data_IF_558868935255
#
_entry.id   IF_558868935255
#
_cell.length_a   1.000
_cell.length_b   1.000
_cell.length_c   1.000
_cell.angle_alpha   90.00
_cell.angle_beta   90.00
_cell.angle_gamma   90.00
#
_symmetry.space_group_name_H-M   'P 1'
#
loop_
_entity.id
_entity.type
_entity.pdbx_description
1 polymer ?
#
# COMPACT_ATOMS: atom_id res chain seq x y z
N UNK A 1 8.59 13.86 -9.63
CA UNK A 1 9.77 13.89 -8.27
C UNK A 1 10.41 12.60 -8.50
N UNK A 2 11.04 12.71 -7.78
CA UNK A 2 12.07 11.44 -7.28
C UNK A 2 10.79 10.12 -7.25
N UNK A 3 11.29 8.61 -7.57
CA UNK A 3 10.61 7.48 -6.77
C UNK A 3 10.71 7.40 -5.33
N UNK A 4 9.77 7.32 -4.55
CA UNK A 4 9.83 7.06 -3.45
C UNK A 4 9.63 8.25 -2.82
N UNK A 5 9.11 9.52 -3.31
CA UNK A 5 9.07 10.94 -2.45
C UNK A 5 8.02 11.04 -2.01
N UNK A 6 7.26 11.47 -1.00
CA UNK A 6 6.33 11.42 -0.71
C UNK A 6 5.26 12.54 -1.10
N UNK A 7 3.88 12.22 -1.71
CA UNK A 7 3.35 13.16 -2.34
C UNK A 7 1.81 13.52 -1.36
N UNK A 8 2.41 14.73 -1.55
CA UNK A 8 0.99 15.42 -0.70
C UNK A 8 -0.42 15.65 -1.77
N UNK A 9 -1.07 14.89 -1.35
CA UNK A 9 -2.54 15.04 -1.84
C UNK A 9 -3.57 16.33 -1.29
N UNK A 10 -3.91 16.94 -1.81
CA UNK A 10 -4.89 17.92 -1.22
C UNK A 10 -6.12 17.64 -2.28
N UNK A 11 -6.86 18.05 -1.44
CA UNK A 11 -8.28 18.36 -1.77
C UNK A 11 -8.92 19.65 -0.87
N UNK A 12 -9.36 20.18 -2.05
CA UNK A 12 -10.11 21.73 -1.71
C UNK A 12 -9.17 22.89 -1.19
N UNK A 13 -7.51 22.05 -0.70
CA UNK A 13 -6.78 23.43 0.00
C UNK A 13 -6.63 22.48 1.41
N UNK A 14 -7.33 21.23 1.66
CA UNK A 14 -7.11 20.59 2.91
C UNK A 14 -5.88 19.02 2.57
N UNK A 15 -4.89 19.15 3.43
CA UNK A 15 -4.00 18.28 3.27
C UNK A 15 -3.88 17.74 4.57
N UNK A 16 -3.33 16.68 4.52
CA UNK A 16 -2.51 15.55 5.47
C UNK A 16 -3.09 15.00 6.15
N UNK A 17 -3.89 14.86 7.21
CA UNK A 17 -4.55 14.03 8.31
C UNK A 17 -6.18 14.65 8.35
N UNK A 18 -6.51 15.47 7.64
CA UNK A 18 -7.40 16.21 7.00
C UNK A 18 -8.40 15.77 6.06
N UNK A 19 -8.00 14.67 5.49
CA UNK A 19 -8.24 13.71 4.12
C UNK A 19 -8.04 12.57 4.96
N UNK A 20 -9.08 11.57 4.71
CA UNK A 20 -8.97 9.81 5.07
C UNK A 20 -8.68 9.14 3.70
N UNK A 21 -7.77 8.56 3.41
CA UNK A 21 -7.20 7.71 2.82
C UNK A 21 -7.76 6.29 2.93
N UNK A 22 -8.16 5.48 2.06
CA UNK A 22 -8.74 4.11 1.76
C UNK A 22 -8.16 3.03 0.96
N UNK A 23 -8.08 2.01 1.23
CA UNK A 23 -8.26 1.08 0.12
C UNK A 23 -9.40 0.07 0.29
N UNK A 24 -10.23 -0.19 -0.76
CA UNK A 24 -11.38 -1.32 -0.17
C UNK A 24 -12.35 -0.91 0.35
N UNK A 25 -12.06 0.53 1.42
CA UNK A 25 -13.34 1.44 2.23
C UNK A 25 -12.32 0.80 3.38
N UNK A 26 -11.09 0.40 3.60
CA UNK A 26 -10.38 -0.24 4.78
C UNK A 26 -9.26 1.00 5.21
N UNK A 27 -9.56 1.95 6.16
CA UNK A 27 -8.57 2.77 6.53
C UNK A 27 -6.96 2.82 6.16
N UNK A 28 -6.43 3.17 5.74
CA UNK A 28 -5.01 3.55 5.83
C UNK A 28 -4.68 4.23 6.99
N UNK A 29 -4.29 3.57 8.35
CA UNK A 29 -3.90 4.37 9.41
C UNK A 29 -2.70 5.61 8.97
N UNK A 30 -3.21 6.28 9.63
CA UNK A 30 -2.20 7.47 9.54
C UNK A 30 -1.10 7.87 10.89
N UNK A 31 -0.69 6.25 11.08
CA UNK A 31 0.17 6.21 11.86
C UNK A 31 1.41 5.56 11.18
N UNK A 32 1.50 5.28 10.05
CA UNK A 32 2.55 4.36 9.02
C UNK A 32 2.43 5.64 8.07
N UNK A 33 3.51 6.59 7.97
CA UNK A 33 3.84 7.14 6.50
C UNK A 33 4.77 6.00 6.10
N UNK A 34 4.16 4.58 5.66
CA UNK A 34 5.24 3.55 5.22
C UNK A 34 4.00 2.80 4.31
N UNK A 35 2.76 3.46 3.42
CA UNK A 35 2.02 3.00 2.62
C UNK A 35 1.90 4.74 1.85
N UNK A 36 2.82 5.26 0.67
CA UNK A 36 2.02 5.96 0.38
C UNK A 36 1.19 5.63 -1.14
N UNK A 37 0.60 6.59 -1.24
CA UNK A 37 -0.39 6.43 -1.91
C UNK A 37 0.10 6.28 -3.75
N UNK A 38 1.41 6.98 -3.98
CA UNK A 38 2.26 6.10 -4.72
C UNK A 38 3.02 4.76 -4.97
N UNK A 39 2.83 4.29 -3.93
CA UNK A 39 3.71 3.02 -3.77
C UNK A 39 2.63 1.90 -4.43
N UNK A 40 1.17 2.07 -4.18
CA UNK A 40 0.27 1.34 -4.61
C UNK A 40 0.84 1.20 -6.37
N UNK A 41 0.99 -0.45 -7.17
CA UNK A 41 0.75 -0.30 -8.63
C UNK A 41 -0.26 0.06 -9.30
N UNK A 42 -0.23 1.16 -10.34
CA UNK A 42 -1.47 1.54 -10.74
C UNK A 42 -1.97 0.46 -11.55
N UNK A 43 -1.17 -0.43 -11.73
CA UNK A 43 -2.07 -1.66 -12.63
C UNK A 43 -2.98 -2.97 -11.43
N UNK A 44 -3.27 -2.60 -10.49
CA UNK A 44 -3.69 -2.72 -9.33
C UNK A 44 -4.67 -2.34 -9.25
N UNK A 45 -4.90 -1.18 -9.96
CA UNK A 45 -6.21 0.05 -9.12
C UNK A 45 -7.56 -0.22 -10.29
N UNK A 46 -8.72 0.09 -9.82
CA UNK A 46 -9.76 -0.13 -10.68
C UNK A 46 -10.05 1.09 -10.91
N UNK A 47 -10.32 1.84 -9.91
CA UNK A 47 -10.38 3.46 -9.76
C UNK A 47 -10.25 4.02 -8.58
N UNK A 48 -9.73 5.01 -8.77
CA UNK A 48 -9.61 6.29 -7.49
C UNK A 48 -11.23 6.96 -7.48
N UNK A 49 -11.95 6.62 -6.13
CA UNK A 49 -13.08 7.80 -5.61
C UNK A 49 -12.71 8.89 -4.74
N UNK A 50 -13.01 9.88 -5.20
CA UNK A 50 -12.73 10.98 -4.33
C UNK A 50 -13.83 11.46 -3.86
N UNK A 51 -14.19 11.89 -2.28
CA UNK A 51 -15.21 12.37 -1.81
C UNK A 51 -14.84 13.68 -1.51
N UNK A 52 -15.49 14.60 -1.72
CA UNK A 52 -15.10 15.80 -1.23
C UNK A 52 -16.46 16.75 -0.76
N UNK A 53 -16.56 17.30 0.66
CA UNK A 53 -17.19 17.43 1.31
C UNK A 53 -17.90 16.49 2.52
N UNK A 54 -18.99 15.91 1.87
CA UNK A 54 -19.88 14.53 2.74
C UNK A 54 -19.49 13.67 2.57
N UNK A 55 -18.45 12.89 3.31
CA UNK A 55 -17.73 11.55 3.50
C UNK A 55 -19.07 10.72 3.78
N UNK A 56 -19.38 9.27 2.73
CA UNK A 56 -20.27 8.24 3.98
C UNK A 56 -19.81 8.12 4.88
N UNK A 57 -20.87 7.30 5.87
CA UNK A 57 -20.58 6.97 7.40
C UNK A 57 -19.75 5.76 6.89
N UNK A 58 -19.58 5.26 6.38
CA UNK A 58 -18.74 3.65 5.98
C UNK A 58 -17.08 4.35 6.28
N UNK A 59 -16.73 5.14 6.08
CA UNK A 59 -15.15 6.02 6.08
C UNK A 59 -15.21 6.72 7.55
N UNK A 60 -15.76 6.42 8.39
CA UNK A 60 -16.06 6.62 9.88
C UNK A 60 -15.59 8.27 9.70
N UNK A 61 -15.68 8.17 11.11
CA UNK A 61 -14.99 10.53 11.59
C UNK A 61 -14.21 10.70 11.49
N UNK A 62 -12.51 10.30 10.77
CA UNK A 62 -11.72 10.61 10.52
C UNK A 62 -11.51 11.43 9.25
N UNK A 63 -12.02 11.29 8.04
CA UNK A 63 -12.22 12.54 6.58
C UNK A 63 -12.83 13.34 6.92
N UNK A 64 -12.22 14.39 7.79
CA UNK A 64 -13.35 16.01 8.15
C UNK A 64 -13.19 16.36 6.88
N UNK A 65 -12.10 16.29 6.13
CA UNK A 65 -11.95 17.61 4.97
C UNK A 65 -12.82 16.73 3.32
N UNK A 66 -12.73 15.12 3.43
CA UNK A 66 -12.57 14.54 2.73
C UNK A 66 -12.00 13.37 2.27
N UNK A 67 -12.63 12.30 1.68
CA UNK A 67 -12.13 11.10 1.48
C UNK A 67 -11.33 10.56 0.41
N UNK A 68 -10.05 9.78 0.14
CA UNK A 68 -9.92 9.11 -1.17
C UNK A 68 -9.89 7.93 -1.08
N UNK A 69 -10.27 7.13 -1.84
CA UNK A 69 -10.62 5.34 -1.85
C UNK A 69 -10.28 4.96 -2.85
N UNK A 70 -9.16 3.82 -2.70
CA UNK A 70 -8.40 3.15 -3.83
C UNK A 70 -9.10 2.47 -3.84
N UNK A 71 -9.77 1.49 -4.80
CA UNK A 71 -10.91 0.48 -5.49
C UNK A 71 -9.76 -0.35 -6.19
N UNK A 72 -9.49 -1.25 -5.42
CA UNK A 72 -8.35 -2.67 -6.03
C UNK A 72 -9.23 -2.88 -7.21
N UNK A 73 -8.50 -3.54 -8.26
CA UNK A 73 -9.44 -4.18 -9.42
C UNK A 73 -9.84 -5.95 -8.91
N UNK A 74 -10.38 -5.94 -9.15
CA UNK A 74 -11.75 -7.65 -8.79
C UNK A 74 -10.93 -8.49 -10.07
N UNK A 75 -9.95 -9.29 -9.98
CA UNK A 75 -9.63 -10.24 -10.63
C UNK A 75 -10.33 -11.59 -10.93
N UNK A 76 -10.79 -12.00 -12.43
CA UNK A 76 -11.57 -13.11 -13.00
C UNK A 76 -10.60 -14.87 -11.67
N UNK A 77 -11.68 -15.62 -11.76
CA UNK A 77 -11.26 -17.00 -10.83
C UNK A 77 -10.28 -17.75 -11.30
N UNK A 78 -9.22 -17.11 -12.43
CA UNK A 78 -8.26 -17.49 -13.03
C UNK A 78 -7.45 -16.66 -13.50
N UNK A 79 -6.57 -16.00 -12.76
CA UNK A 79 -5.45 -14.78 -13.38
C UNK A 79 -4.28 -14.85 -12.72
N UNK A 80 -3.66 -14.82 -13.66
CA UNK A 80 -2.32 -14.80 -13.22
C UNK A 80 -1.31 -13.26 -14.31
N UNK A 81 -0.85 -12.11 -14.00
CA UNK A 81 -0.79 -11.35 -14.34
C UNK A 81 0.88 -10.66 -13.74
N UNK A 82 1.69 -10.57 -14.68
CA UNK A 82 3.23 -9.95 -14.36
C UNK A 82 3.60 -9.37 -15.31
N UNK A 83 3.92 -8.05 -14.63
CA UNK A 83 4.88 -6.94 -15.50
C UNK A 83 6.09 -6.37 -15.04
N UNK A 84 6.68 -5.30 -15.64
CA UNK A 84 7.93 -5.37 -15.62
C UNK A 84 8.47 -3.86 -16.47
N UNK A 85 8.20 -2.61 -15.77
CA UNK A 85 9.15 -1.53 -16.16
C UNK A 85 10.39 -1.29 -16.03
N UNK A 86 11.01 -0.86 -17.49
CA UNK A 86 12.36 -0.36 -16.95
C UNK A 86 11.96 1.36 -17.38
N UNK A 87 13.02 2.06 -16.34
CA UNK A 87 13.13 3.73 -17.03
C UNK A 87 14.43 4.37 -16.62
N UNK A 88 14.00 5.92 -16.46
CA UNK A 88 15.65 6.87 -16.49
C UNK A 88 15.71 6.27 -14.81
N UNK A 89 16.97 6.65 -14.93
CA UNK A 89 17.74 6.29 -13.39
C UNK A 89 17.57 5.27 -12.64
N UNK A 90 17.77 4.17 -13.33
CA UNK A 90 18.30 3.01 -12.94
C UNK A 90 16.60 2.68 -12.26
N UNK A 91 15.43 2.88 -13.05
CA UNK A 91 14.30 2.26 -12.53
C UNK A 91 13.77 1.16 -12.89
N UNK A 92 13.85 0.32 -11.80
CA UNK A 92 13.14 -1.00 -12.34
C UNK A 92 11.54 -0.98 -11.41
N UNK A 93 10.33 -1.48 -11.93
CA UNK A 93 9.57 -2.12 -11.27
C UNK A 93 9.08 -3.09 -12.13
N UNK A 94 8.64 -4.15 -10.84
CA UNK A 94 8.05 -5.23 -11.13
C UNK A 94 6.57 -6.16 -10.37
N UNK A 95 5.56 -5.93 -10.64
CA UNK A 95 4.65 -6.71 -10.26
C UNK A 95 4.31 -8.22 -10.68
N UNK A 96 3.57 -8.77 -9.97
CA UNK A 96 2.50 -9.77 -10.05
C UNK A 96 2.09 -10.17 -9.28
N UNK A 97 0.45 -10.39 -9.63
CA UNK A 97 -1.04 -10.55 -9.40
C UNK A 97 -1.45 -12.20 -9.56
N UNK A 98 -1.69 -12.93 -8.72
CA UNK A 98 -2.34 -14.17 -9.20
C UNK A 98 -3.36 -14.80 -8.59
N UNK A 99 -4.45 -15.26 -9.11
CA UNK A 99 -5.54 -15.46 -8.35
C UNK A 99 -6.37 -17.06 -8.89
N UNK A 100 -6.95 -17.82 -8.42
CA UNK A 100 -7.05 -19.15 -8.21
C UNK A 100 -8.55 -19.60 -7.60
N UNK A 101 -9.46 -19.92 -8.16
CA UNK A 101 -10.41 -20.35 -7.82
C UNK A 101 -10.46 -21.75 -7.66
N UNK A 102 -10.83 -22.51 -7.22
CA UNK A 102 -11.13 -23.83 -7.22
C UNK A 102 -12.30 -24.09 -6.72
N UNK A 103 -13.44 -23.92 -7.66
CA UNK A 103 -15.09 -24.71 -7.19
C UNK A 103 -15.20 -25.26 -6.54
N UNK A 104 -14.49 -26.33 -6.57
CA UNK A 104 -14.89 -27.70 -6.65
C UNK A 104 -14.37 -27.97 -4.82
N UNK A 105 -13.69 -27.67 -4.52
CA UNK A 105 -12.98 -27.34 -3.09
C UNK A 105 -13.53 -26.30 -1.96
N UNK A 106 -14.09 -25.27 -3.02
CA UNK A 106 -14.93 -24.03 -1.77
C UNK A 106 -13.83 -23.31 -1.76
N UNK A 107 -12.02 -23.09 -2.41
CA UNK A 107 -11.24 -22.56 -1.91
C UNK A 107 -10.71 -21.67 -3.05
N UNK A 108 -10.52 -20.03 -2.90
CA UNK A 108 -10.06 -19.19 -3.08
C UNK A 108 -8.72 -18.78 -2.55
N UNK A 109 -7.67 -19.16 -3.98
CA UNK A 109 -6.21 -18.22 -3.35
C UNK A 109 -5.76 -17.29 -4.24
N UNK A 110 -5.43 -16.52 -3.65
CA UNK A 110 -4.53 -15.00 -3.92
C UNK A 110 -3.62 -14.69 -3.91
N UNK A 111 -2.59 -14.52 -4.62
CA UNK A 111 -1.15 -14.05 -4.35
C UNK A 111 -0.61 -12.18 -4.83
N UNK A 112 0.07 -11.90 -4.73
CA UNK A 112 0.30 -10.76 -5.45
C UNK A 112 2.17 -10.30 -4.46
N UNK A 113 2.89 -9.68 -5.70
CA UNK A 113 4.36 -9.20 -5.22
C UNK A 113 4.75 -8.27 -5.68
N UNK A 114 5.41 -7.09 -4.98
CA UNK A 114 5.39 -5.70 -6.12
C UNK A 114 7.30 -5.70 -5.81
N UNK A 115 8.01 -5.19 -6.58
CA UNK A 115 9.18 -4.53 -6.13
C UNK A 115 9.55 -3.32 -7.10
N UNK A 116 10.10 -2.40 -6.53
CA UNK A 116 10.61 -0.87 -7.36
C UNK A 116 12.19 -1.01 -6.91
N UNK A 117 12.46 -0.65 -7.59
CA UNK A 117 13.73 0.15 -7.54
C UNK A 117 14.42 1.26 -8.33
N UNK A 118 15.07 2.45 -7.99
CA UNK A 118 15.39 3.50 -8.53
C UNK A 118 16.55 4.32 -7.76
N UNK A 119 17.58 4.73 -8.81
CA UNK A 119 18.85 5.02 -7.86
C UNK A 119 18.35 6.76 -7.74
N UNK A 120 17.57 7.01 -8.39
CA UNK A 120 17.35 8.91 -8.61
C UNK A 120 18.61 9.90 -8.90
N UNK A 121 18.96 9.28 -9.45
CA UNK A 121 20.52 9.88 -9.66
C UNK A 121 20.95 11.33 -10.67
N UNK A 122 19.61 11.86 -10.60
CA UNK A 122 19.52 13.00 -11.31
C UNK A 122 20.17 13.83 -11.20
N UNK A 123 20.23 15.10 -11.97
CA UNK A 123 20.61 16.71 -11.70
C UNK A 123 20.06 17.58 -11.08
N UNK A 124 20.19 18.42 -10.04
CA UNK A 124 19.20 19.18 -9.96
C UNK A 124 20.08 20.34 -9.72
N UNK A 125 19.52 21.82 -10.34
CA UNK A 125 19.92 23.29 -9.55
C UNK A 125 19.49 23.49 -8.00
N UNK A 126 20.82 23.43 -7.45
CA UNK A 126 20.52 24.00 -6.08
C UNK A 126 19.32 25.46 -6.00
N UNK A 127 18.82 25.45 -5.02
CA UNK A 127 17.47 26.81 -5.10
C UNK A 127 18.15 27.83 -4.24
N UNK A 128 18.88 27.82 -3.96
CA UNK A 128 20.04 29.00 -3.37
C UNK A 128 21.13 29.13 -4.17
N UNK A 129 21.78 28.68 -5.37
CA UNK A 129 22.81 28.95 -5.89
C UNK A 129 22.35 28.52 -7.76
N UNK A 130 21.63 29.25 -8.51
CA UNK A 130 21.43 29.51 -9.69
C UNK A 130 22.57 29.34 -10.33
N UNK A 131 22.53 28.44 -11.64
CA UNK A 131 23.56 28.00 -12.46
C UNK A 131 24.34 26.52 -11.39
N UNK A 132 24.24 26.59 -10.16
CA UNK A 132 24.79 25.26 -9.69
C UNK A 132 24.36 24.33 -9.82
N UNK A 133 24.36 23.44 -10.34
CA UNK A 133 24.08 22.03 -10.91
C UNK A 133 24.52 20.89 -9.61
N UNK A 134 24.12 19.64 -8.91
CA UNK A 134 24.59 18.63 -8.17
C UNK A 134 23.61 17.82 -8.81
N UNK A 135 24.42 16.71 -8.80
CA UNK A 135 23.71 15.14 -9.20
C UNK A 135 23.37 14.98 -7.45
N UNK A 136 22.38 13.96 -8.12
CA UNK A 136 21.29 13.46 -6.69
C UNK A 136 22.36 12.29 -6.98
N UNK A 137 23.47 11.63 -5.98
CA UNK A 137 23.68 10.09 -5.83
C UNK A 137 23.62 9.79 -4.21
N UNK A 138 22.77 10.25 -3.61
CA UNK A 138 22.20 9.64 -2.33
C UNK A 138 20.82 10.15 -2.20
N UNK A 139 20.50 9.25 -3.01
CA UNK A 139 18.47 9.49 -3.41
C UNK A 139 18.21 7.96 -3.72
N UNK A 140 18.80 6.81 -3.57
CA UNK A 140 17.82 5.30 -3.61
C UNK A 140 16.74 5.11 -2.93
N UNK A 141 15.99 4.24 -3.94
CA UNK A 141 14.58 4.03 -3.52
C UNK A 141 14.44 2.22 -3.55
N UNK A 142 13.99 1.93 -2.77
CA UNK A 142 13.97 0.45 -2.80
C UNK A 142 12.80 0.27 -1.72
N UNK A 143 11.39 -0.84 -2.46
CA UNK A 143 10.43 -1.30 -1.97
C UNK A 143 10.29 -2.32 -2.64
N UNK A 144 9.90 -3.47 -1.73
CA UNK A 144 9.40 -4.81 -2.06
C UNK A 144 7.81 -5.41 -1.32
N UNK A 145 7.03 -5.46 -1.69
CA UNK A 145 5.85 -5.86 -0.79
C UNK A 145 5.19 -7.23 -1.62
N UNK A 146 4.34 -8.01 -0.76
CA UNK A 146 3.57 -8.82 -1.09
C UNK A 146 2.19 -9.06 0.07
N UNK A 147 1.66 -10.36 -0.73
CA UNK A 147 0.39 -10.69 0.21
C UNK A 147 0.14 -12.36 -0.09
N UNK A 148 -0.39 -12.95 0.45
CA UNK A 148 -0.99 -14.00 0.27
C UNK A 148 -2.60 -14.26 0.92
N UNK A 149 -3.73 -14.19 0.05
CA UNK A 149 -4.90 -14.92 0.93
C UNK A 149 -5.58 -15.97 0.47
N UNK A 150 -6.33 -16.48 1.25
CA UNK A 150 -7.12 -18.09 0.81
C UNK A 150 -8.19 -17.71 1.44
N UNK A 151 -9.53 -17.91 1.04
CA UNK A 151 -11.01 -17.94 1.14
C UNK A 151 -11.57 -19.14 1.35
N UNK A 152 -11.59 -20.11 2.28
CA UNK A 152 -12.44 -21.06 2.40
C UNK A 152 -14.18 -21.06 2.24
N UNK A 153 -14.52 -22.04 2.13
CA UNK A 153 -16.05 -22.00 1.82
C UNK A 153 -16.30 -23.21 2.30
N UNK A 154 -17.60 -23.53 3.34
CA UNK A 154 -18.31 -25.03 3.05
C UNK A 154 -17.05 -26.10 4.06
N UNK A 155 -16.16 -25.81 4.67
CA UNK A 155 -15.41 -26.63 5.38
C UNK A 155 -16.14 -26.59 6.55
N UNK A 156 -15.31 -26.15 7.90
CA UNK A 156 -15.84 -26.47 9.46
C UNK A 156 -16.99 -25.12 9.33
N UNK A 157 -16.41 -24.03 9.05
CA UNK A 157 -16.81 -22.83 8.58
C UNK A 157 -17.70 -22.60 7.62
N UNK A 158 -18.64 -22.11 7.50
CA UNK A 158 -19.35 -21.56 6.09
C UNK A 158 -18.44 -20.37 5.37
N UNK A 159 -17.53 -19.76 6.03
CA UNK A 159 -16.53 -18.75 5.39
C UNK A 159 -15.14 -18.88 6.46
N UNK A 160 -14.28 -18.55 5.97
CA UNK A 160 -12.54 -19.36 6.46
C UNK A 160 -12.31 -17.82 5.44
N UNK A 161 -11.67 -16.80 5.79
CA UNK A 161 -10.23 -16.01 5.42
C UNK A 161 -8.99 -15.83 6.06
N UNK A 162 -8.01 -16.10 5.50
CA UNK A 162 -6.13 -16.05 5.63
C UNK A 162 -5.93 -14.61 4.93
N UNK A 163 -5.22 -13.97 5.58
CA UNK A 163 -4.65 -13.06 4.98
C UNK A 163 -2.94 -12.94 5.31
N UNK A 164 -2.36 -12.90 4.46
CA UNK A 164 -0.76 -12.47 5.03
C UNK A 164 -0.45 -11.40 4.17
N UNK A 165 0.29 -10.33 4.82
CA UNK A 165 0.63 -9.23 3.69
C UNK A 165 2.15 -8.85 4.71
N UNK A 166 3.22 -8.21 3.50
CA UNK A 166 4.56 -7.62 3.83
C UNK A 166 4.77 -6.45 3.05
N UNK A 167 5.09 -5.39 3.36
CA UNK A 167 5.75 -4.28 2.97
C UNK A 167 6.82 -3.58 3.59
N UNK A 168 8.00 -3.64 2.65
CA UNK A 168 9.42 -3.12 3.10
C UNK A 168 10.06 -2.01 2.06
N UNK A 169 10.20 -0.94 2.59
CA UNK A 169 11.03 0.14 1.64
C UNK A 169 12.36 0.81 2.45
N UNK A 170 13.21 0.94 1.53
CA UNK A 170 14.17 1.85 2.04
C UNK A 170 14.29 3.00 1.24
N UNK A 171 14.91 4.14 1.90
CA UNK A 171 14.89 5.86 0.88
C UNK A 171 16.73 6.29 1.60
N UNK A 172 17.30 6.59 1.28
CA UNK A 172 18.09 7.71 0.74
C UNK A 172 17.75 8.74 0.77
N UNK A 173 18.12 9.55 1.43
CA UNK A 173 17.55 11.25 1.71
C UNK A 173 18.72 11.99 1.62
N UNK A 174 18.99 12.92 0.14
CA UNK A 174 19.90 13.86 0.11
C UNK A 174 19.02 15.24 0.02
N UNK A 175 19.53 15.95 1.10
CA UNK A 175 19.36 17.46 1.03
C UNK A 175 19.29 18.10 0.15
N UNK A 176 18.01 18.70 -0.07
CA UNK A 176 17.43 19.71 -0.89
C UNK A 176 18.44 21.35 -0.77
N UNK A 177 18.65 21.53 0.34
CA UNK A 177 19.45 22.93 0.27
C UNK A 177 20.42 23.06 0.46
N UNK A 178 21.18 22.33 1.66
CA UNK A 178 22.90 21.63 1.55
C UNK A 178 22.77 20.39 1.17
N UNK A 179 23.87 19.78 0.25
CA UNK A 179 24.07 18.54 -0.20
C UNK A 179 24.60 17.50 1.13
N UNK A 180 23.32 17.53 1.66
CA UNK A 180 24.01 16.22 2.66
C UNK A 180 23.29 15.32 2.02
N UNK A 181 24.48 13.99 2.62
CA UNK A 181 24.27 12.79 2.15
C UNK A 181 24.01 12.02 3.52
N UNK A 182 23.77 12.12 4.23
CA UNK A 182 24.27 10.85 5.36
C UNK A 182 22.49 10.49 6.17
N UNK A 183 21.09 10.97 5.71
CA UNK A 183 20.42 10.59 6.05
C UNK A 183 19.57 9.85 5.48
N UNK A 184 18.90 8.35 5.97
CA UNK A 184 18.36 7.54 5.43
C UNK A 184 16.76 7.06 6.10
N UNK A 185 16.16 6.58 5.71
CA UNK A 185 14.90 6.16 6.05
C UNK A 185 15.00 4.07 5.80
N UNK A 186 14.10 3.61 6.61
CA UNK A 186 13.67 2.53 6.23
C UNK A 186 12.54 2.63 7.09
N UNK A 187 11.52 1.25 6.10
CA UNK A 187 9.90 0.86 7.07
C UNK A 187 9.76 -0.37 6.46
N UNK A 188 8.95 -1.17 7.24
CA UNK A 188 8.67 -2.07 7.45
C UNK A 188 6.79 -2.55 7.73
N UNK A 189 6.65 -3.52 7.42
CA UNK A 189 4.88 -3.53 7.90
C UNK A 189 4.72 -4.98 7.39
N UNK A 190 4.05 -5.71 8.43
CA UNK A 190 3.82 -6.97 8.09
C UNK A 190 2.00 -7.26 8.82
N UNK A 191 1.19 -7.26 8.05
CA UNK A 191 -0.50 -8.12 8.40
C UNK A 191 -0.63 -9.16 8.48
N UNK A 192 -1.25 -9.90 9.74
CA UNK A 192 -1.93 -11.18 9.18
C UNK A 192 -3.52 -11.14 9.82
N UNK A 193 -4.26 -11.74 9.12
CA UNK A 193 -5.26 -11.89 9.48
C UNK A 193 -5.92 -12.86 9.34
N UNK A 194 -7.22 -13.40 10.23
CA UNK A 194 -8.03 -14.77 10.23
C UNK A 194 -9.04 -14.42 10.68
N UNK A 195 -10.45 -14.35 9.65
CA UNK A 195 -11.63 -14.02 9.73
C UNK A 195 -12.57 -15.11 9.71
N UNK A 196 -13.26 -15.58 10.63
CA UNK A 196 -14.43 -17.09 10.61
C UNK A 196 -15.60 -16.55 10.69
N UNK A 197 -16.50 -17.03 10.15
CA UNK A 197 -17.76 -16.94 9.93
C UNK A 197 -18.95 -18.55 9.83
N UNK A 198 -19.46 -18.19 10.68
CA UNK A 198 -20.37 -19.78 10.81
C UNK A 198 -22.07 -19.60 11.41
N UNK A 199 -22.88 -19.53 10.87
CA UNK A 199 -24.51 -19.48 10.49
C UNK A 199 -24.50 -20.66 11.61
N UNK A 200 -25.91 -20.96 12.28
CA UNK A 200 -26.23 -21.78 13.02
C UNK A 200 -25.45 -22.41 14.14
N UNK A 201 -24.24 -21.56 14.62
CA UNK A 201 -23.39 -22.51 15.19
C UNK A 201 -23.83 -22.63 16.88
N UNK A 202 -23.70 -24.03 16.43
CA UNK A 202 -24.82 -24.78 17.93
C UNK A 202 -25.93 -24.71 18.26
N UNK A 203 -26.34 -23.53 17.63
CA UNK A 203 -27.87 -23.51 17.91
C UNK A 203 -28.61 -22.85 16.51
N UNK A 204 -30.02 -23.07 16.17
CA UNK A 204 -30.13 -22.29 15.09
C UNK A 204 -30.97 -21.45 15.56
N UNK A 205 -29.86 -20.13 14.41
CA UNK A 205 -30.33 -18.95 14.80
C UNK A 205 -29.47 -18.33 15.41
N UNK A 206 -28.11 -18.85 15.64
CA UNK A 206 -27.00 -18.57 16.47
C UNK A 206 -26.05 -18.47 15.60
N UNK A 207 -25.41 -17.43 14.84
CA UNK A 207 -24.61 -16.85 14.17
C UNK A 207 -23.21 -16.31 14.95
N UNK A 208 -22.08 -17.04 14.41
CA UNK A 208 -20.61 -16.79 15.16
C UNK A 208 -19.96 -16.11 14.03
N UNK A 209 -19.23 -15.05 14.54
CA UNK A 209 -18.16 -14.64 13.73
C UNK A 209 -17.40 -14.04 14.40
N UNK A 210 -15.75 -14.30 13.90
CA UNK A 210 -14.50 -13.86 14.60
C UNK A 210 -13.36 -13.19 12.99
N UNK A 211 -13.14 -12.20 13.89
CA UNK A 211 -11.83 -11.73 13.00
C UNK A 211 -10.97 -11.45 14.17
N UNK A 212 -9.67 -11.84 13.70
CA UNK A 212 -8.23 -11.65 14.21
C UNK A 212 -7.36 -10.96 13.68
N UNK A 213 -6.37 -10.11 14.06
CA UNK A 213 -5.48 -9.57 13.29
C UNK A 213 -4.31 -9.23 14.22
N UNK A 214 -3.42 -9.68 13.25
CA UNK A 214 -1.91 -9.13 13.61
C UNK A 214 -1.46 -8.17 12.70
N UNK A 215 -0.86 -6.75 13.42
CA UNK A 215 -0.39 -5.75 12.70
C UNK A 215 0.91 -5.57 13.08
N UNK A 216 2.42 -5.77 12.61
CA UNK A 216 3.50 -5.08 12.84
C UNK A 216 4.21 -4.34 11.82
N UNK A 217 4.77 -2.81 12.67
CA UNK A 217 5.35 -1.97 11.84
C UNK A 217 6.68 -1.35 11.97
N UNK A 218 7.36 -1.51 11.93
CA UNK A 218 8.83 -0.36 12.13
C UNK A 218 9.16 0.35 11.30
N UNK A 219 10.13 1.17 11.80
CA UNK A 219 10.60 2.77 11.23
C UNK A 219 11.32 2.87 11.53
N UNK A 220 12.99 3.04 10.98
CA UNK A 220 14.22 3.77 11.17
C UNK A 220 14.25 4.66 10.36
N UNK A 221 14.65 5.51 11.05
CA UNK A 221 15.56 7.02 10.47
C UNK A 221 17.00 7.12 11.21
N UNK A 222 17.77 7.73 9.92
CA UNK A 222 19.41 7.57 10.79
C UNK A 222 19.60 9.10 9.83
N UNK A 223 20.50 9.60 10.84
CA UNK A 223 21.33 11.33 10.03
C UNK A 223 22.37 11.18 10.92
N UNK A 224 23.30 11.50 10.65
CA UNK A 224 24.27 10.67 10.85
C UNK A 224 25.83 11.90 10.19
#
# INVERSE_FOLDING_TARGET
>A
GAVGSASRISVRGLEGKRIGFFIDEVPMNDNSDFININDIPIDMIDRIEIYKGVVPAKFGGSAVGGAVNIVIKEYPPRYLDASYSFGSFNTHKASSVFKRNLVKQGIELGAALLYTHSDNDYRMELPQNKGKFIKRDHDKFNQSGGGISMKARKWWFDQMEFELEFIRNSKQIQGVVENIRSAESSAGAYNFAIDLQKDNFLLNGLDFSSGTGYAYSQYNFVDT
#
